data_IF_152251917265
#
_entry.id   IF_152251917265
#
_cell.length_a   1.000
_cell.length_b   1.000
_cell.length_c   1.000
_cell.angle_alpha   90.00
_cell.angle_beta   90.00
_cell.angle_gamma   90.00
#
_symmetry.space_group_name_H-M   'P 1'
#
loop_
_entity.id
_entity.type
_entity.pdbx_description
1 polymer ?
#
# COMPACT_ATOMS: atom_id res chain seq x y z
N UNK A 1 -12.18 -31.78 0.32
CA UNK A 1 -11.56 -30.22 -0.07
C UNK A 1 -10.28 -31.08 -0.54
N UNK A 2 -9.88 -30.36 -1.52
CA UNK A 2 -8.60 -30.57 -1.70
C UNK A 2 -7.13 -30.46 -0.82
N UNK A 3 -6.35 -31.65 -1.15
CA UNK A 3 -5.26 -31.17 -0.10
C UNK A 3 -4.61 -29.53 -0.48
N UNK A 4 -4.51 -28.73 0.07
CA UNK A 4 -3.57 -27.51 0.07
C UNK A 4 -1.62 -27.86 0.47
N UNK A 5 -1.10 -28.05 -0.75
CA UNK A 5 0.84 -28.08 0.27
C UNK A 5 1.29 -26.59 0.02
N UNK A 6 1.26 -26.35 -0.88
CA UNK A 6 1.65 -24.62 -1.79
C UNK A 6 0.49 -23.79 -1.95
N UNK A 7 1.12 -22.70 -1.85
CA UNK A 7 0.46 -21.15 -2.74
C UNK A 7 -0.11 -21.13 -4.08
N UNK A 8 0.33 -22.03 -5.06
CA UNK A 8 0.05 -22.15 -6.02
C UNK A 8 -1.00 -23.48 -6.17
N UNK A 9 -1.47 -24.50 -5.35
CA UNK A 9 -2.54 -24.76 -5.42
C UNK A 9 -4.01 -23.81 -4.84
N UNK A 10 -3.46 -22.31 -4.24
CA UNK A 10 -4.44 -21.29 -3.42
C UNK A 10 -5.04 -21.41 -5.18
N UNK A 11 -3.86 -20.59 -5.98
CA UNK A 11 -4.13 -20.08 -7.53
C UNK A 11 -4.55 -20.95 -8.36
N UNK A 12 -4.31 -21.89 -8.17
CA UNK A 12 -5.49 -22.75 -9.56
C UNK A 12 -6.80 -22.72 -8.80
N UNK A 13 -7.20 -23.20 -7.56
CA UNK A 13 -8.42 -23.18 -6.82
C UNK A 13 -8.93 -21.97 -7.33
N UNK A 14 -8.53 -20.72 -7.18
CA UNK A 14 -8.70 -19.48 -6.97
C UNK A 14 -9.30 -19.11 -8.81
N UNK A 15 -8.58 -19.47 -9.74
CA UNK A 15 -8.84 -19.54 -11.05
C UNK A 15 -9.91 -20.09 -11.55
N UNK A 16 -10.38 -21.55 -10.97
CA UNK A 16 -11.39 -22.16 -10.75
C UNK A 16 -13.14 -22.17 -10.42
N UNK A 17 -12.48 -20.66 -9.15
CA UNK A 17 -14.07 -20.78 -8.44
C UNK A 17 -14.42 -19.15 -8.55
N UNK A 18 -13.55 -18.58 -9.30
CA UNK A 18 -13.50 -17.22 -9.78
C UNK A 18 -14.03 -16.80 -10.75
N UNK A 19 -14.90 -15.91 -10.83
CA UNK A 19 -15.45 -15.50 -12.68
C UNK A 19 -14.39 -15.03 -13.17
N UNK A 20 -13.84 -15.13 -14.27
CA UNK A 20 -12.86 -14.61 -14.95
C UNK A 20 -12.21 -13.47 -15.46
N UNK A 21 -13.27 -12.14 -15.32
CA UNK A 21 -13.30 -10.51 -15.35
C UNK A 21 -12.07 -10.33 -13.86
N UNK A 22 -12.61 -10.74 -12.60
CA UNK A 22 -12.47 -11.12 -11.31
C UNK A 22 -10.95 -11.92 -11.54
N UNK A 23 -10.95 -12.88 -11.21
CA UNK A 23 -9.45 -13.02 -11.66
C UNK A 23 -8.57 -12.59 -12.58
N UNK A 24 -8.63 -12.34 -13.58
CA UNK A 24 -8.11 -11.45 -14.49
C UNK A 24 -7.48 -9.93 -13.83
N UNK A 25 -8.72 -9.38 -13.25
CA UNK A 25 -8.16 -8.18 -12.40
C UNK A 25 -6.86 -8.46 -11.03
N UNK A 26 -6.82 -9.81 -10.58
CA UNK A 26 -6.04 -9.78 -9.62
C UNK A 26 -4.82 -9.98 -10.37
N UNK A 27 -5.07 -11.48 -10.92
CA UNK A 27 -3.97 -11.89 -11.73
C UNK A 27 -3.41 -11.74 -13.55
N UNK A 28 -3.50 -10.29 -13.41
CA UNK A 28 -2.62 -9.61 -14.56
C UNK A 28 -1.26 -8.65 -14.04
N UNK A 29 -0.55 -8.49 -15.33
CA UNK A 29 0.42 -7.56 -15.25
C UNK A 29 -0.21 -6.55 -16.74
N UNK A 30 1.46 -5.19 -15.99
CA UNK A 30 0.93 -4.48 -17.48
C UNK A 30 1.73 -4.58 -18.61
N UNK A 31 0.96 -4.63 -19.54
CA UNK A 31 0.68 -4.65 -21.00
C UNK A 31 1.57 -6.59 -21.59
N UNK A 32 2.81 -6.34 -21.54
CA UNK A 32 3.01 -8.03 -21.88
C UNK A 32 3.29 -8.75 -20.95
N UNK A 33 3.23 -8.03 -19.71
CA UNK A 33 3.45 -8.78 -18.60
C UNK A 33 4.84 -9.32 -18.02
N UNK A 34 5.57 -8.49 -18.87
CA UNK A 34 7.03 -8.95 -18.66
C UNK A 34 7.41 -9.03 -16.70
N UNK A 35 7.68 -8.26 -16.72
CA UNK A 35 7.71 -7.67 -15.49
C UNK A 35 7.06 -8.49 -14.26
N UNK A 36 6.17 -8.85 -14.20
CA UNK A 36 4.77 -10.09 -13.50
C UNK A 36 5.80 -10.88 -13.71
N UNK A 37 6.02 -11.64 -14.90
CA UNK A 37 6.97 -12.69 -14.99
C UNK A 37 7.90 -13.27 -14.61
N UNK A 38 9.22 -11.98 -14.49
CA UNK A 38 10.52 -11.67 -14.12
C UNK A 38 10.48 -11.62 -12.84
N UNK A 39 9.71 -11.39 -12.01
CA UNK A 39 9.38 -11.17 -10.67
C UNK A 39 9.82 -12.66 -9.74
N UNK A 40 8.49 -13.62 -10.29
CA UNK A 40 9.16 -14.78 -9.88
C UNK A 40 9.96 -15.22 -10.78
N UNK A 41 10.48 -15.03 -12.00
CA UNK A 41 11.60 -16.29 -12.57
C UNK A 41 12.95 -15.81 -11.95
N UNK A 42 13.21 -14.53 -11.49
CA UNK A 42 14.37 -14.27 -11.00
C UNK A 42 14.81 -14.72 -9.66
N UNK A 43 13.64 -15.12 -8.97
CA UNK A 43 13.80 -15.64 -7.47
C UNK A 43 14.46 -17.02 -7.95
N UNK A 44 13.72 -17.79 -8.74
CA UNK A 44 14.81 -19.59 -9.72
C UNK A 44 16.15 -19.23 -9.58
N UNK A 45 16.69 -17.90 -9.80
CA UNK A 45 17.84 -18.26 -10.44
C UNK A 45 18.72 -18.25 -9.09
N UNK A 46 17.99 -17.38 -8.04
CA UNK A 46 18.78 -17.48 -6.33
C UNK A 46 18.99 -19.22 -6.30
N UNK A 47 20.00 -20.17 -5.90
CA UNK A 47 20.31 -21.23 -5.17
C UNK A 47 21.14 -21.12 -3.85
N UNK A 48 20.16 -22.09 -2.88
CA UNK A 48 20.70 -22.24 -1.48
C UNK A 48 22.35 -22.73 -1.70
N UNK A 49 22.83 -22.09 -0.88
CA UNK A 49 23.88 -23.11 0.19
C UNK A 49 23.86 -23.85 1.21
N UNK A 50 23.34 -25.17 1.10
CA UNK A 50 23.26 -25.79 2.33
C UNK A 50 24.48 -26.17 2.78
N UNK A 51 23.69 -25.36 4.38
CA UNK A 51 25.05 -25.23 5.48
C UNK A 51 24.71 -26.84 6.14
N UNK A 52 25.33 -28.19 6.34
CA UNK A 52 25.29 -29.34 6.64
C UNK A 52 26.38 -29.29 8.03
N UNK A 53 25.32 -30.28 9.36
CA UNK A 53 25.53 -30.54 10.61
C UNK A 53 25.75 -29.05 11.65
N UNK A 54 24.90 -28.32 11.26
CA UNK A 54 24.06 -27.21 12.29
C UNK A 54 23.26 -27.97 13.14
N UNK A 55 23.35 -27.62 14.41
CA UNK A 55 22.58 -27.50 15.67
C UNK A 55 21.09 -27.10 15.34
N UNK A 56 19.83 -27.39 14.70
CA UNK A 56 18.62 -26.62 14.34
C UNK A 56 18.03 -27.20 15.05
N UNK A 57 18.00 -26.70 16.68
CA UNK A 57 17.16 -26.75 17.89
C UNK A 57 16.78 -25.38 18.02
N UNK A 58 15.28 -24.97 18.66
CA UNK A 58 15.22 -23.36 18.84
C UNK A 58 15.28 -23.07 17.88
N UNK A 59 15.08 -23.07 16.25
CA UNK A 59 14.73 -22.60 15.12
C UNK A 59 13.76 -21.39 15.46
N UNK A 60 13.58 -20.46 14.86
CA UNK A 60 12.36 -19.10 14.86
C UNK A 60 12.24 -18.49 13.55
N UNK A 61 11.44 -18.00 13.44
CA UNK A 61 11.23 -17.07 12.41
C UNK A 61 10.84 -15.54 12.79
N UNK A 62 10.68 -15.55 14.22
CA UNK A 62 10.50 -14.23 14.77
C UNK A 62 11.34 -13.39 14.48
N UNK A 63 11.27 -11.90 14.18
CA UNK A 63 12.14 -10.87 13.63
C UNK A 63 11.44 -9.34 14.17
N UNK A 64 11.77 -8.45 13.51
CA UNK A 64 11.75 -7.39 13.82
C UNK A 64 11.35 -6.47 12.35
N UNK A 65 10.29 -6.05 12.21
CA UNK A 65 10.00 -5.14 10.90
C UNK A 65 9.75 -4.06 11.21
N UNK A 66 10.48 -2.95 10.79
CA UNK A 66 10.26 -1.88 10.83
C UNK A 66 9.90 -0.72 12.09
N UNK A 67 10.60 -1.89 13.10
CA UNK A 67 10.48 -1.38 14.50
C UNK A 67 9.96 -2.24 15.78
N UNK A 68 9.21 -3.22 14.62
CA UNK A 68 7.39 -4.04 15.47
C UNK A 68 8.34 -5.36 15.89
N UNK A 69 7.88 -6.10 16.55
CA UNK A 69 8.22 -7.87 16.66
C UNK A 69 7.04 -8.08 15.59
N UNK A 70 7.84 -9.37 14.96
CA UNK A 70 6.57 -10.02 13.70
C UNK A 70 6.95 -11.48 14.34
N UNK A 71 5.69 -12.54 14.03
CA UNK A 71 5.72 -13.92 14.04
C UNK A 71 6.98 -14.51 12.79
N UNK A 72 7.01 -14.19 11.79
CA UNK A 72 7.60 -14.40 10.60
C UNK A 72 8.02 -12.82 9.56
N UNK A 73 8.82 -13.02 8.81
CA UNK A 73 9.29 -12.22 8.29
C UNK A 73 8.20 -11.91 6.71
N UNK A 74 7.63 -11.77 7.13
CA UNK A 74 6.24 -11.56 5.47
C UNK A 74 5.22 -11.17 6.40
N UNK A 75 4.25 -9.99 5.47
CA UNK A 75 3.46 -9.37 5.61
C UNK A 75 2.39 -9.50 4.27
N UNK A 76 1.49 -9.19 4.71
CA UNK A 76 0.03 -9.10 3.74
C UNK A 76 0.51 -7.84 2.51
N UNK A 77 0.84 -7.64 1.90
CA UNK A 77 1.16 -6.52 0.52
C UNK A 77 -0.59 -6.17 0.57
N UNK A 78 -0.32 -4.76 0.43
CA UNK A 78 -1.99 -4.40 -0.29
C UNK A 78 -2.65 -4.60 -1.29
N UNK A 79 -3.59 -4.94 -1.37
CA UNK A 79 -4.64 -6.05 -2.59
C UNK A 79 -5.94 -4.94 -2.51
N UNK A 80 -6.19 -4.76 -3.21
CA UNK A 80 -7.19 -3.80 -3.70
C UNK A 80 -8.63 -4.61 -3.94
N UNK A 81 -9.88 -4.37 -3.87
CA UNK A 81 -11.27 -5.03 -4.38
C UNK A 81 -11.15 -6.12 -3.86
N UNK A 82 -10.46 -7.25 -3.08
CA UNK A 82 -10.48 -8.31 -2.05
C UNK A 82 -11.94 -8.97 -2.42
N UNK A 83 -12.73 -8.01 -1.34
CA UNK A 83 -14.16 -8.32 -1.82
C UNK A 83 -14.67 -8.68 -3.10
N UNK A 84 -14.24 -8.40 -4.14
CA UNK A 84 -14.60 -8.90 -5.67
C UNK A 84 -14.35 -9.99 -6.29
N UNK A 85 -13.52 -10.46 -5.41
CA UNK A 85 -12.56 -11.53 -5.44
C UNK A 85 -13.31 -12.92 -4.59
N UNK A 86 -13.57 -12.40 -3.45
CA UNK A 86 -14.03 -13.30 -2.50
C UNK A 86 -15.34 -12.58 -1.59
N UNK A 87 -16.28 -12.83 -0.91
CA UNK A 87 -17.56 -12.17 -0.10
C UNK A 87 -16.12 -11.29 1.39
N UNK A 88 -16.33 -10.44 1.72
CA UNK A 88 -15.75 -10.06 3.01
C UNK A 88 -14.23 -10.27 2.65
N UNK A 89 -13.53 -10.38 1.44
CA UNK A 89 -11.72 -10.43 1.70
C UNK A 89 -10.80 -9.75 2.38
N UNK A 90 -11.62 -7.96 2.71
CA UNK A 90 -10.62 -7.53 3.22
C UNK A 90 -10.51 -7.69 4.65
N UNK A 91 -11.66 -7.64 5.40
CA UNK A 91 -12.34 -8.66 6.37
C UNK A 91 -11.50 -9.82 6.82
N UNK A 92 -11.84 -10.57 6.07
CA UNK A 92 -11.06 -11.91 6.09
C UNK A 92 -9.66 -12.02 6.26
N UNK A 93 -9.11 -11.24 5.50
CA UNK A 93 -7.22 -10.63 5.47
C UNK A 93 -6.76 -10.58 6.92
N UNK A 94 -7.84 -9.09 7.07
CA UNK A 94 -7.51 -8.78 8.60
C UNK A 94 -7.50 -9.77 9.60
N UNK A 95 -8.64 -10.60 9.80
CA UNK A 95 -8.75 -11.42 10.36
C UNK A 95 -7.86 -12.87 10.46
N UNK A 96 -7.22 -13.03 9.97
CA UNK A 96 -6.38 -13.99 9.30
C UNK A 96 -5.03 -13.11 9.92
N UNK A 97 -4.67 -12.01 9.72
CA UNK A 97 -3.31 -11.32 9.99
C UNK A 97 -3.64 -11.37 11.81
N UNK A 98 -4.69 -10.70 11.90
CA UNK A 98 -4.91 -11.01 13.94
C UNK A 98 -4.38 -12.11 14.08
N UNK A 99 -4.67 -13.46 13.51
CA UNK A 99 -4.79 -14.35 14.30
C UNK A 99 -3.11 -15.02 14.11
N UNK A 100 -2.88 -14.50 13.62
CA UNK A 100 -0.61 -14.27 13.14
C UNK A 100 -0.45 -13.42 14.02
N UNK A 101 -0.83 -12.70 14.97
CA UNK A 101 -0.29 -11.48 15.95
C UNK A 101 0.51 -10.11 15.03
N UNK A 102 -0.56 -9.65 14.33
CA UNK A 102 -0.62 -8.56 13.81
C UNK A 102 -1.78 -7.50 13.92
N UNK A 103 -1.46 -6.85 14.90
CA UNK A 103 -2.72 -5.90 15.42
C UNK A 103 -3.09 -4.94 14.40
N UNK A 104 -4.61 -5.03 13.73
CA UNK A 104 -5.29 -4.85 12.60
C UNK A 104 -6.19 -3.95 13.53
N UNK A 105 -5.90 -2.27 13.13
CA UNK A 105 -6.65 -1.30 13.09
C UNK A 105 -7.60 -0.82 12.04
N UNK A 106 -8.57 -0.66 11.60
CA UNK A 106 -9.40 -0.68 10.71
C UNK A 106 -9.77 0.79 10.63
N UNK A 107 -9.05 1.57 9.52
CA UNK A 107 -9.46 3.29 9.32
C UNK A 107 -10.74 2.82 9.03
N UNK A 108 -11.67 4.09 9.06
CA UNK A 108 -12.96 4.81 8.50
C UNK A 108 -12.32 5.25 7.32
N UNK A 109 -12.42 4.97 6.45
CA UNK A 109 -12.25 5.90 5.19
C UNK A 109 -13.26 6.69 4.87
N UNK A 110 -13.13 8.09 4.34
CA UNK A 110 -14.22 8.80 3.62
C UNK A 110 -14.85 8.11 2.27
N UNK A 111 -16.05 8.53 2.53
CA UNK A 111 -17.32 7.85 1.36
C UNK A 111 -17.13 9.13 0.08
N UNK A 112 -17.83 8.95 -0.96
CA UNK A 112 -17.53 9.51 -1.73
C UNK A 112 -18.37 11.29 -1.37
N UNK A 113 -19.80 10.74 -1.27
CA UNK A 113 -20.85 11.75 -0.39
C UNK A 113 -19.97 12.33 0.67
N UNK A 114 -18.88 11.97 1.32
CA UNK A 114 -18.39 13.13 2.61
C UNK A 114 -17.32 13.79 1.98
N UNK A 115 -16.58 13.20 0.45
CA UNK A 115 -15.29 13.60 0.02
C UNK A 115 -15.35 15.25 0.09
N UNK A 116 -16.34 15.71 -0.39
CA UNK A 116 -16.41 17.33 -1.11
C UNK A 116 -16.77 17.87 -0.05
N UNK A 117 -16.83 17.74 1.21
CA UNK A 117 -17.75 18.28 1.95
C UNK A 117 -16.31 18.57 3.04
N UNK A 118 -15.21 17.43 3.04
CA UNK A 118 -14.32 17.18 3.46
C UNK A 118 -13.31 18.03 2.89
N UNK A 119 -13.20 18.35 1.90
CA UNK A 119 -12.36 19.26 0.96
C UNK A 119 -12.55 20.65 0.57
N UNK A 120 -13.82 21.47 1.29
CA UNK A 120 -14.44 22.02 1.12
C UNK A 120 -14.01 22.74 2.49
N UNK A 121 -14.22 21.92 4.11
CA UNK A 121 -13.80 22.23 5.03
C UNK A 121 -12.15 22.35 5.36
N UNK A 122 -11.28 21.31 4.29
CA UNK A 122 -9.61 21.64 4.70
C UNK A 122 -9.76 22.71 3.91
N UNK A 123 -9.76 23.14 2.90
CA UNK A 123 -9.79 24.41 2.23
C UNK A 123 -9.25 23.80 0.87
N UNK A 124 -9.39 22.66 0.73
CA UNK A 124 -8.75 22.21 -0.69
C UNK A 124 -9.64 22.31 -1.40
N UNK A 125 -9.38 23.45 -2.87
CA UNK A 125 -10.11 23.20 -4.12
C UNK A 125 -9.43 22.27 -5.18
N UNK A 126 -10.70 21.89 -6.00
CA UNK A 126 -10.07 20.91 -7.14
C UNK A 126 -9.63 21.82 -8.15
N UNK A 127 -8.47 21.32 -8.57
CA UNK A 127 -7.63 21.92 -9.84
C UNK A 127 -8.52 22.05 -10.88
N UNK A 128 -8.94 23.41 -11.70
CA UNK A 128 -9.67 23.93 -13.12
C UNK A 128 -9.89 22.57 -13.81
N UNK A 129 -8.69 22.28 -14.32
CA UNK A 129 -8.11 21.13 -15.26
C UNK A 129 -9.07 20.09 -14.84
N UNK A 130 -10.20 19.58 -15.69
CA UNK A 130 -10.79 18.16 -15.99
C UNK A 130 -9.77 17.37 -16.19
N UNK A 131 -9.42 16.73 -14.62
CA UNK A 131 -8.80 15.12 -15.17
C UNK A 131 -9.67 13.54 -15.48
N UNK A 132 -9.20 13.26 -16.17
CA UNK A 132 -9.98 11.86 -16.78
C UNK A 132 -10.62 10.87 -15.45
N UNK A 133 -10.11 10.93 -14.04
CA UNK A 133 -10.95 10.47 -12.75
C UNK A 133 -11.34 11.10 -12.01
N UNK A 134 -11.94 11.84 -12.17
CA UNK A 134 -13.15 12.54 -10.91
C UNK A 134 -14.35 11.82 -10.58
N UNK A 135 -14.21 10.18 -10.54
CA UNK A 135 -14.97 9.64 -9.57
C UNK A 135 -15.20 9.92 -8.49
N UNK A 136 -16.69 9.57 -8.34
CA UNK A 136 -17.25 10.27 -6.44
C UNK A 136 -16.11 9.30 -5.82
N UNK A 137 -15.52 7.87 -6.67
CA UNK A 137 -15.02 6.68 -5.54
C UNK A 137 -13.51 7.05 -5.08
N UNK A 138 -12.66 7.96 -6.16
CA UNK A 138 -11.28 8.40 -6.37
C UNK A 138 -11.45 9.37 -5.42
N UNK A 139 -12.58 10.45 -5.56
CA UNK A 139 -12.34 11.76 -4.45
C UNK A 139 -12.36 10.75 -3.04
N UNK A 140 -13.13 10.29 -2.42
CA UNK A 140 -13.45 9.76 -0.95
C UNK A 140 -11.62 9.07 -0.94
N UNK A 141 -11.23 8.21 -1.78
CA UNK A 141 -9.83 7.30 -1.47
C UNK A 141 -8.90 8.66 -1.15
N UNK A 142 -9.05 9.65 -1.95
CA UNK A 142 -8.44 10.68 -1.77
C UNK A 142 -8.54 12.10 -0.56
N UNK A 143 -9.49 11.89 -0.07
CA UNK A 143 -10.06 12.29 1.33
C UNK A 143 -9.31 11.28 2.60
N UNK A 144 -9.93 10.27 2.22
CA UNK A 144 -9.49 9.11 3.27
C UNK A 144 -7.87 9.20 3.28
N UNK A 145 -6.74 9.41 2.09
CA UNK A 145 -5.12 9.09 2.43
C UNK A 145 -4.69 11.04 2.83
N UNK A 146 -5.66 11.67 2.69
CA UNK A 146 -5.62 13.03 3.08
C UNK A 146 -5.47 12.99 4.64
N UNK A 147 -6.48 12.82 5.31
CA UNK A 147 -6.60 12.39 6.68
C UNK A 147 -5.99 11.46 7.36
N UNK A 148 -5.57 10.38 6.82
CA UNK A 148 -3.94 9.85 7.47
C UNK A 148 -2.95 10.56 7.15
N UNK A 149 -2.63 11.76 6.34
CA UNK A 149 -1.64 12.41 6.05
C UNK A 149 -1.50 13.35 7.24
N UNK A 150 -2.82 14.30 7.38
CA UNK A 150 -3.13 15.18 8.67
C UNK A 150 -2.65 14.36 10.15
N UNK A 151 -2.87 12.87 10.56
CA UNK A 151 -2.58 12.47 11.41
C UNK A 151 -1.54 12.09 11.46
N UNK A 152 -0.64 12.11 10.40
CA UNK A 152 0.58 11.40 10.72
C UNK A 152 1.28 12.55 10.99
N UNK A 153 1.27 13.85 10.27
CA UNK A 153 1.59 14.99 10.85
C UNK A 153 1.15 15.48 12.17
N UNK A 154 0.07 15.53 12.60
CA UNK A 154 -0.55 15.94 14.12
C UNK A 154 0.60 15.24 15.18
N UNK A 155 0.24 14.17 14.60
CA UNK A 155 0.56 12.79 15.60
C UNK A 155 2.49 13.25 15.47
N UNK A 156 3.17 13.25 14.61
CA UNK A 156 4.92 13.17 14.44
C UNK A 156 5.00 12.17 14.28
N UNK A 157 4.45 11.00 14.22
CA UNK A 157 4.74 9.65 13.79
C UNK A 157 5.02 9.00 12.32
N UNK A 158 5.65 8.53 12.00
CA UNK A 158 5.55 7.85 10.42
C UNK A 158 4.68 6.89 9.80
N UNK A 159 4.15 7.24 9.09
CA UNK A 159 2.92 6.57 8.41
C UNK A 159 3.63 5.75 7.02
N UNK A 160 3.38 4.63 6.65
CA UNK A 160 3.27 3.99 5.53
C UNK A 160 2.08 3.81 5.22
N UNK A 161 1.70 4.62 4.34
CA UNK A 161 0.60 4.56 3.38
C UNK A 161 0.67 3.51 2.24
N UNK A 162 0.57 2.39 2.28
CA UNK A 162 0.75 1.63 1.00
C UNK A 162 -0.57 1.19 -0.18
N UNK A 163 -0.49 1.86 -1.26
CA UNK A 163 -1.65 1.77 -1.78
C UNK A 163 -0.99 0.75 -3.18
N UNK A 164 -1.86 0.47 -4.32
CA UNK A 164 -1.91 -0.74 -5.30
C UNK A 164 -0.51 0.18 -6.33
N UNK A 165 -0.33 1.19 -5.94
CA UNK A 165 0.53 1.98 -7.12
C UNK A 165 2.01 1.89 -6.28
N UNK A 166 2.57 1.81 -5.27
CA UNK A 166 3.83 1.89 -4.68
C UNK A 166 4.88 0.82 -5.45
N UNK A 167 5.76 1.24 -5.92
CA UNK A 167 6.96 0.32 -6.66
C UNK A 167 8.24 0.76 -5.91
N UNK A 168 8.84 0.22 -4.64
CA UNK A 168 10.32 0.34 -4.49
C UNK A 168 11.01 -0.63 -5.33
N UNK A 169 12.16 -0.14 -6.05
CA UNK A 169 13.07 -0.92 -6.91
C UNK A 169 14.41 -1.32 -6.04
N UNK A 170 14.55 -1.42 -4.83
CA UNK A 170 15.71 -1.34 -3.87
C UNK A 170 15.49 -1.12 -2.70
N UNK A 171 16.00 -1.70 -1.59
CA UNK A 171 15.67 -2.15 -0.22
C UNK A 171 15.76 -0.30 0.55
N UNK A 172 15.13 0.20 1.27
CA UNK A 172 15.64 1.39 1.92
C UNK A 172 16.27 0.87 3.28
N UNK A 173 17.56 1.78 3.36
CA UNK A 173 18.08 1.62 4.63
C UNK A 173 17.51 1.99 6.09
N UNK A 174 17.41 1.41 6.68
CA UNK A 174 17.11 1.95 8.71
C UNK A 174 17.31 3.17 8.80
N UNK A 175 18.58 3.89 7.75
CA UNK A 175 18.85 4.87 8.85
C UNK A 175 19.17 6.37 7.93
N UNK A 176 17.60 6.71 7.48
CA UNK A 176 17.35 7.76 7.03
C UNK A 176 16.92 8.99 7.57
N UNK A 177 17.77 9.83 7.39
CA UNK A 177 17.27 11.08 7.70
C UNK A 177 16.96 12.08 6.75
N UNK A 178 15.85 13.00 6.62
CA UNK A 178 15.04 13.02 5.44
C UNK A 178 15.82 13.70 4.90
N UNK A 179 16.53 13.99 3.57
CA UNK A 179 16.93 15.38 2.81
C UNK A 179 15.94 16.07 2.09
N UNK A 180 14.91 15.34 1.61
CA UNK A 180 13.56 16.35 1.18
C UNK A 180 12.56 15.75 1.40
N UNK A 181 11.42 16.76 0.65
CA UNK A 181 9.80 16.89 2.22
C UNK A 181 9.77 16.54 0.50
N UNK A 182 8.18 15.76 0.26
CA UNK A 182 6.99 16.03 -1.13
C UNK A 182 6.32 16.41 -0.43
N UNK A 183 5.94 17.77 -1.68
CA UNK A 183 5.32 18.82 -1.54
C UNK A 183 3.93 18.54 -2.22
N UNK A 184 2.88 18.99 -1.59
CA UNK A 184 1.46 18.88 -2.53
C UNK A 184 1.56 19.95 -3.51
N UNK A 185 1.76 21.18 -3.75
CA UNK A 185 1.96 21.99 -3.97
C UNK A 185 2.57 22.16 -5.41
N UNK A 186 2.41 23.30 -6.11
CA UNK A 186 2.49 23.56 -7.70
C UNK A 186 4.18 24.25 -7.88
N UNK A 187 4.31 24.75 -6.42
CA UNK A 187 5.81 25.13 -6.64
C UNK A 187 7.27 24.52 -6.86
N UNK A 188 8.18 25.34 -7.41
CA UNK A 188 9.46 24.52 -7.78
C UNK A 188 10.23 24.60 -6.45
N UNK A 189 10.30 23.29 -5.68
CA UNK A 189 11.38 23.21 -4.48
C UNK A 189 13.13 24.05 -4.77
N UNK A 190 13.43 23.68 -5.55
CA UNK A 190 14.82 24.16 -5.84
C UNK A 190 14.72 25.82 -6.74
N UNK A 191 13.52 26.15 -6.65
CA UNK A 191 13.79 27.31 -7.46
C UNK A 191 14.43 28.87 -6.27
N UNK A 192 14.63 29.63 -6.64
CA UNK A 192 15.53 31.18 -5.99
C UNK A 192 13.81 31.65 -5.05
N UNK A 193 12.63 31.08 -5.66
CA UNK A 193 11.72 31.90 -5.22
C UNK A 193 10.77 31.33 -4.85
N UNK A 194 11.00 30.40 -4.35
CA UNK A 194 10.37 28.65 -3.79
C UNK A 194 9.31 29.75 -3.04
N UNK A 195 9.75 30.34 -1.74
CA UNK A 195 9.13 31.20 -0.32
C UNK A 195 8.30 32.25 -0.80
N UNK A 196 8.64 32.76 -2.08
CA UNK A 196 7.45 34.05 -2.71
C UNK A 196 6.72 32.95 -2.84
N UNK A 197 6.94 31.95 -4.08
CA UNK A 197 5.40 31.17 -4.79
C UNK A 197 4.71 30.96 -3.67
N UNK A 198 5.29 29.70 -2.57
CA UNK A 198 4.09 29.76 -1.31
C UNK A 198 3.40 31.11 -0.63
N UNK A 199 4.36 32.16 -0.19
CA UNK A 199 3.61 32.79 0.13
C UNK A 199 2.24 33.78 -0.89
N UNK A 200 2.74 33.66 -2.22
CA UNK A 200 1.25 33.95 -2.73
C UNK A 200 0.10 32.96 -2.92
N UNK A 201 0.18 31.97 -2.62
CA UNK A 201 -0.73 31.10 -2.50
C UNK A 201 -1.31 30.59 -1.53
N UNK A 202 -1.09 31.32 -0.21
CA UNK A 202 -1.95 31.19 0.90
C UNK A 202 -2.92 32.18 0.77
N UNK A 203 -4.48 31.58 1.08
CA UNK A 203 -5.25 32.28 0.86
C UNK A 203 -5.50 33.43 2.18
N UNK A 204 -5.82 34.24 1.60
CA UNK A 204 -5.58 35.60 3.19
C UNK A 204 -6.63 34.81 3.67
N UNK A 205 -6.82 34.13 4.59
CA UNK A 205 -8.10 33.94 5.74
C UNK A 205 -7.84 32.38 5.95
N UNK A 206 -6.82 31.53 6.35
CA UNK A 206 -7.00 30.36 7.18
C UNK A 206 -5.92 30.42 8.40
#
# INVERSE_FOLDING_TARGET
MPIITNIEDLRVLHQKRTPKMFYDYADSGSWTESTYRANESDFQKIKLRQRVAVNMQNRTTKTTMVGQEVAMPVALAPTGLTGMQYPDGEILAAQAAEKFGLDIEPFDGLYPDQAQKFFDQVGIQKHPAKLKRDSPGVLGCAASHFCLWQQCRDSNEPYVILEHDAYMIRPMPLTVVFDDVLKLDSCNPFGADYDACVAVEKPQGI
#
